data_IF_632132234844
#
_entry.id   IF_632132234844
#
_cell.length_a   1.000
_cell.length_b   1.000
_cell.length_c   1.000
_cell.angle_alpha   90.00
_cell.angle_beta   90.00
_cell.angle_gamma   90.00
#
_symmetry.space_group_name_H-M   'P 1'
#
loop_
_entity.id
_entity.type
_entity.pdbx_description
1 polymer ?
#
# COMPACT_ATOMS: atom_id res chain seq x y z
N UNK A 1 -30.92 -13.80 5.99
CA UNK A 1 -30.30 -13.27 7.30
C UNK A 1 -28.83 -13.20 6.67
N UNK A 2 -28.58 -12.21 6.32
CA UNK A 2 -26.66 -11.79 5.95
C UNK A 2 -25.90 -11.57 7.32
N UNK A 3 -25.41 -12.66 8.18
CA UNK A 3 -24.85 -12.81 8.47
C UNK A 3 -23.98 -11.48 9.10
N UNK A 4 -24.15 -10.66 10.27
CA UNK A 4 -23.33 -9.22 10.48
C UNK A 4 -21.83 -9.43 10.23
N UNK A 5 -21.21 -10.36 11.12
CA UNK A 5 -19.84 -10.44 10.17
C UNK A 5 -19.62 -10.72 8.65
N UNK A 6 -20.28 -10.90 7.67
CA UNK A 6 -20.26 -11.24 6.75
C UNK A 6 -20.31 -9.43 5.97
N UNK A 7 -21.33 -8.38 6.48
CA UNK A 7 -21.41 -7.39 6.06
C UNK A 7 -20.90 -6.27 6.75
N UNK A 8 -20.04 -6.95 7.67
CA UNK A 8 -18.54 -6.21 8.18
C UNK A 8 -17.66 -6.10 7.09
N UNK A 9 -17.34 -7.53 7.06
CA UNK A 9 -16.25 -7.98 6.11
C UNK A 9 -16.48 -7.48 5.03
N UNK A 10 -17.59 -7.39 4.25
CA UNK A 10 -18.01 -6.53 2.75
C UNK A 10 -16.92 -5.24 2.99
N UNK A 11 -18.08 -4.46 4.31
CA UNK A 11 -17.70 -2.72 4.41
C UNK A 11 -16.22 -2.93 4.48
N UNK A 12 -15.51 -3.62 5.18
CA UNK A 12 -13.87 -3.81 5.45
C UNK A 12 -12.86 -3.67 3.99
N UNK A 13 -13.82 -4.26 3.23
CA UNK A 13 -13.07 -4.90 2.19
C UNK A 13 -13.06 -3.50 1.00
N UNK A 14 -14.73 -2.78 1.14
CA UNK A 14 -14.87 -1.71 0.49
C UNK A 14 -14.08 -0.66 0.73
N UNK A 15 -13.74 -0.54 1.98
CA UNK A 15 -13.07 0.61 2.85
C UNK A 15 -11.53 0.30 2.07
N UNK A 16 -11.10 -0.57 2.43
CA UNK A 16 -9.69 -0.83 1.78
C UNK A 16 -8.96 -0.35 0.45
N UNK A 17 -10.57 -0.91 -0.74
CA UNK A 17 -10.13 -0.58 -1.83
C UNK A 17 -10.48 0.55 -2.16
N UNK A 18 -11.28 1.63 -1.50
CA UNK A 18 -11.37 3.13 -1.70
C UNK A 18 -10.33 3.76 -1.03
N UNK A 19 -8.92 3.07 -0.21
CA UNK A 19 -8.08 3.46 0.31
C UNK A 19 -7.03 3.66 -0.76
N UNK A 20 -7.02 2.51 -0.94
CA UNK A 20 -6.13 1.90 -2.51
C UNK A 20 -6.23 2.72 -3.45
N UNK A 21 -7.35 3.24 -4.30
CA UNK A 21 -7.90 3.95 -5.25
C UNK A 21 -7.84 5.19 -5.22
N UNK A 22 -7.90 5.89 -4.00
CA UNK A 22 -6.92 6.66 -3.86
C UNK A 22 -5.61 7.10 -3.77
N UNK A 23 -4.73 6.26 -3.25
CA UNK A 23 -3.41 6.05 -3.33
C UNK A 23 -3.13 6.05 -4.78
N UNK A 24 -3.55 5.04 -6.00
CA UNK A 24 -3.42 5.16 -7.45
C UNK A 24 -3.61 6.89 -7.79
N UNK A 25 -5.18 7.08 -7.27
CA UNK A 25 -5.69 8.63 -8.18
C UNK A 25 -4.51 9.46 -7.47
N UNK A 26 -3.86 9.71 -6.68
CA UNK A 26 -3.07 10.72 -6.22
C UNK A 26 -1.45 10.16 -6.91
N UNK A 27 -0.92 8.84 -6.99
CA UNK A 27 0.28 8.43 -7.67
C UNK A 27 -0.07 9.24 -9.39
N UNK A 28 -1.30 9.21 -9.82
CA UNK A 28 -1.80 9.20 -11.24
C UNK A 28 -1.35 10.82 -11.75
N UNK A 29 -1.92 11.60 -10.59
CA UNK A 29 -1.99 13.39 -10.12
C UNK A 29 -0.35 13.40 -10.39
N UNK A 30 0.25 12.67 -9.55
CA UNK A 30 2.38 13.23 -9.47
C UNK A 30 2.83 12.90 -10.82
N UNK A 31 1.94 11.21 -11.35
CA UNK A 31 2.62 11.33 -12.99
C UNK A 31 2.23 12.22 -13.97
N UNK A 32 1.01 12.42 -14.25
CA UNK A 32 0.44 13.97 -15.00
C UNK A 32 0.97 15.01 -14.77
N UNK A 33 1.52 15.69 -13.42
CA UNK A 33 2.74 16.79 -13.19
C UNK A 33 4.05 16.67 -13.96
N UNK A 34 4.75 15.27 -13.60
CA UNK A 34 5.98 14.90 -14.18
C UNK A 34 5.44 15.43 -15.62
N UNK A 35 4.68 14.89 -16.38
CA UNK A 35 4.93 14.69 -17.71
C UNK A 35 4.16 16.31 -18.20
N UNK A 36 4.02 16.94 -17.48
CA UNK A 36 3.82 18.71 -17.43
C UNK A 36 2.65 19.05 -17.65
N UNK A 37 1.26 18.64 -17.71
CA UNK A 37 0.06 18.22 -18.04
C UNK A 37 -0.65 19.63 -16.38
N UNK A 38 -1.17 20.21 -16.98
CA UNK A 38 -1.81 21.49 -16.01
C UNK A 38 -2.61 21.06 -15.23
N UNK A 39 -3.06 21.61 -14.13
CA UNK A 39 -4.23 21.32 -12.94
C UNK A 39 -5.87 21.81 -13.70
N UNK A 40 -5.66 23.19 -14.97
CA UNK A 40 -7.10 23.17 -15.34
C UNK A 40 -7.03 22.20 -15.82
N UNK A 41 -6.18 21.31 -16.99
CA UNK A 41 -6.58 20.26 -18.02
C UNK A 41 -7.06 19.51 -16.83
N UNK A 42 -6.39 18.72 -15.94
CA UNK A 42 -6.84 17.85 -15.69
C UNK A 42 -7.99 17.72 -14.53
N UNK A 43 -8.21 19.30 -14.00
CA UNK A 43 -9.69 19.70 -13.61
C UNK A 43 -10.70 19.07 -14.79
N UNK A 44 -10.53 19.72 -15.63
CA UNK A 44 -11.23 19.40 -16.56
C UNK A 44 -11.70 18.11 -17.19
N UNK A 45 -10.47 17.42 -17.18
CA UNK A 45 -11.07 16.09 -17.76
C UNK A 45 -11.52 14.67 -16.58
N UNK A 46 -11.14 15.34 -15.27
CA UNK A 46 -11.59 14.59 -14.15
C UNK A 46 -13.01 15.01 -13.76
N UNK A 47 -13.36 16.11 -14.39
CA UNK A 47 -15.12 16.78 -14.26
C UNK A 47 -15.02 17.30 -12.25
N UNK A 48 -14.33 17.72 -12.32
CA UNK A 48 -13.93 18.25 -10.78
C UNK A 48 -13.61 19.84 -11.03
N UNK A 49 -13.05 20.63 -9.64
CA UNK A 49 -12.77 21.57 -9.46
C UNK A 49 -11.38 22.03 -9.64
N UNK A 50 -10.56 23.01 -10.39
CA UNK A 50 -9.38 23.37 -10.16
C UNK A 50 -8.76 23.58 -8.68
N UNK A 51 -9.44 23.91 -7.77
CA UNK A 51 -8.93 24.19 -6.52
C UNK A 51 -8.98 22.96 -5.90
N UNK A 52 -9.66 21.22 -6.13
CA UNK A 52 -9.54 20.48 -5.97
C UNK A 52 -8.84 19.61 -6.25
N UNK A 53 -8.33 19.84 -7.59
CA UNK A 53 -6.88 19.36 -7.80
C UNK A 53 -5.57 19.72 -7.35
N UNK A 54 -5.52 21.22 -6.96
CA UNK A 54 -4.51 21.71 -6.08
C UNK A 54 -4.45 20.94 -4.67
N UNK A 55 -5.72 20.43 -4.10
CA UNK A 55 -5.54 20.04 -2.82
C UNK A 55 -4.80 19.03 -2.60
N UNK A 56 -5.79 17.82 -3.99
CA UNK A 56 -5.43 16.40 -4.15
C UNK A 56 -3.67 16.48 -5.03
N UNK A 57 -3.34 17.72 -4.98
CA UNK A 57 -2.04 18.25 -5.79
C UNK A 57 -0.79 17.79 -4.32
N UNK A 58 -1.39 18.55 -3.44
CA UNK A 58 -0.16 18.82 -2.00
C UNK A 58 -0.33 17.10 -1.44
N UNK A 59 -1.68 16.25 -1.67
CA UNK A 59 -1.34 15.32 -0.96
C UNK A 59 -0.38 13.86 -1.82
N UNK A 60 -0.60 14.19 -2.93
CA UNK A 60 -0.10 13.76 -3.87
C UNK A 60 1.42 13.54 -3.74
N UNK A 61 2.53 14.79 -3.32
CA UNK A 61 3.89 15.05 -3.32
C UNK A 61 4.22 14.31 -2.42
N UNK A 62 3.16 13.90 -1.15
CA UNK A 62 3.65 12.95 -0.14
C UNK A 62 3.33 11.27 -0.24
N UNK A 63 2.83 10.91 -1.40
CA UNK A 63 2.18 9.59 -1.71
C UNK A 63 3.46 9.18 -2.33
N UNK A 64 4.34 8.22 -1.36
CA UNK A 64 5.27 6.87 -2.23
C UNK A 64 4.47 6.72 -3.36
N UNK A 65 5.81 6.36 -4.47
CA UNK A 65 5.43 5.72 -5.42
C UNK A 65 5.73 4.19 -5.57
N UNK A 66 4.85 3.61 -6.18
CA UNK A 66 5.25 2.19 -6.41
C UNK A 66 6.75 1.72 -6.99
N UNK A 67 7.71 1.00 -6.36
CA UNK A 67 8.68 0.65 -7.00
C UNK A 67 8.56 -0.35 -8.11
N UNK A 68 9.60 -0.42 -9.28
CA UNK A 68 9.00 -0.99 -10.50
C UNK A 68 9.41 -2.61 -10.01
N UNK A 69 8.22 -3.35 -10.64
CA UNK A 69 7.83 -4.83 -10.35
C UNK A 69 7.12 -4.49 -9.36
N UNK A 70 6.64 -4.25 -8.14
CA UNK A 70 5.46 -4.00 -7.11
C UNK A 70 4.60 -3.86 -7.39
N UNK A 71 3.19 -4.09 -6.51
CA UNK A 71 2.20 -3.72 -6.75
C UNK A 71 1.68 -2.42 -5.10
N UNK A 72 2.50 -2.42 -4.33
CA UNK A 72 2.28 -1.14 -3.29
C UNK A 72 3.49 -0.56 -3.62
N UNK A 73 2.97 1.03 -2.69
CA UNK A 73 4.89 1.33 -2.25
C UNK A 73 4.89 1.17 -1.34
N UNK A 74 4.59 0.27 -0.50
CA UNK A 74 5.21 -0.59 0.92
C UNK A 74 4.59 -2.06 0.73
N UNK A 75 5.25 -2.30 2.01
CA UNK A 75 5.36 -4.25 2.49
C UNK A 75 3.50 -4.05 2.52
N UNK A 76 2.89 -2.89 3.41
CA UNK A 76 2.27 -3.19 4.08
C UNK A 76 0.85 -2.95 2.95
N UNK A 77 1.09 -1.87 2.50
CA UNK A 77 0.01 -1.81 1.07
C UNK A 77 -0.15 -3.08 0.03
N UNK A 78 0.57 -3.92 -0.65
CA UNK A 78 1.07 -5.03 -0.85
C UNK A 78 0.12 -6.26 -0.19
N UNK A 79 0.32 -6.04 1.27
CA UNK A 79 -0.94 -7.10 2.42
C UNK A 79 -2.68 -6.29 1.82
N UNK A 80 -2.79 -4.96 1.96
CA UNK A 80 -3.74 -4.09 1.74
C UNK A 80 -4.83 -4.87 0.13
N UNK A 81 -3.79 -4.61 -0.80
CA UNK A 81 -3.96 -5.31 -1.94
C UNK A 81 -4.58 -6.53 -2.37
N UNK A 82 -3.73 -7.61 -1.18
CA UNK A 82 -4.11 -8.74 -1.57
C UNK A 82 -5.19 -8.83 -1.15
N UNK A 83 -5.44 -8.45 0.53
CA UNK A 83 -7.27 -8.24 1.15
C UNK A 83 -7.96 -7.69 -0.11
N UNK A 84 -7.22 -6.84 -0.71
CA UNK A 84 -8.88 -6.12 -1.40
C UNK A 84 -9.30 -7.26 -2.18
N UNK A 85 -8.46 -8.23 -2.47
CA UNK A 85 -8.47 -9.24 -3.50
C UNK A 85 -7.83 -8.68 -5.33
N UNK A 86 -6.86 -7.36 -5.06
CA UNK A 86 -6.11 -7.38 -6.38
C UNK A 86 -5.15 -8.08 -6.58
N UNK A 87 -4.20 -8.75 -5.97
CA UNK A 87 -2.97 -9.55 -6.00
C UNK A 87 -3.61 -11.17 -5.71
N UNK A 88 -2.78 -11.83 -6.37
CA UNK A 88 -3.21 -13.19 -5.73
C UNK A 88 -2.19 -13.95 -4.72
N UNK A 89 -2.53 -14.53 -3.93
CA UNK A 89 -1.32 -15.24 -2.31
C UNK A 89 0.26 -15.45 -3.05
N UNK A 90 0.21 -15.88 -4.06
CA UNK A 90 1.57 -16.50 -5.21
C UNK A 90 2.13 -15.01 -4.99
N UNK A 91 1.56 -13.88 -5.94
CA UNK A 91 2.41 -12.57 -6.18
C UNK A 91 2.55 -11.56 -4.48
N UNK A 92 1.70 -11.99 -3.75
CA UNK A 92 1.96 -11.47 -2.30
C UNK A 92 2.94 -12.12 -2.18
N UNK A 93 3.27 -13.36 -1.90
CA UNK A 93 4.83 -13.85 -1.13
C UNK A 93 5.99 -13.40 -1.75
N UNK A 94 6.13 -13.26 -3.01
CA UNK A 94 6.76 -13.45 -3.92
C UNK A 94 7.18 -11.82 -3.92
N UNK A 95 6.26 -10.53 -4.07
CA UNK A 95 6.48 -9.45 -3.74
C UNK A 95 7.24 -9.35 -2.92
N UNK A 96 6.59 -9.95 -1.28
CA UNK A 96 7.07 -9.11 0.05
C UNK A 96 8.36 -10.33 0.63
N UNK A 97 8.66 -11.31 0.19
CA UNK A 97 9.62 -11.86 0.15
C UNK A 97 11.10 -11.26 -0.65
N UNK A 98 11.04 -10.80 -1.48
CA UNK A 98 12.00 -10.12 -2.55
C UNK A 98 11.89 -8.50 -1.95
N UNK A 99 11.13 -7.78 -1.03
CA UNK A 99 11.07 -6.38 -0.91
C UNK A 99 12.30 -6.17 -0.13
N UNK A 100 13.54 -5.01 -0.62
CA UNK A 100 14.35 -4.67 -0.08
C UNK A 100 14.16 -3.97 1.11
N UNK A 101 14.03 -4.94 2.20
CA UNK A 101 13.86 -4.22 3.59
C UNK A 101 14.74 -3.23 3.88
N UNK A 102 14.23 -1.73 4.39
CA UNK A 102 15.61 -1.25 5.04
C UNK A 102 15.78 -1.85 6.91
N UNK A 103 16.87 -1.90 6.72
CA UNK A 103 17.61 -2.20 8.07
C UNK A 103 16.89 -1.51 8.98
N UNK A 104 16.62 -1.83 10.22
CA UNK A 104 16.23 -0.90 11.59
C UNK A 104 17.35 -0.58 12.34
N UNK A 105 17.62 0.74 11.88
CA UNK A 105 18.91 1.29 12.80
C UNK A 105 18.10 0.91 14.08
N UNK A 106 18.93 0.10 14.53
CA UNK A 106 19.38 0.23 15.38
C UNK A 106 19.77 1.61 16.54
N UNK A 107 18.87 2.47 16.09
CA UNK A 107 18.78 4.00 16.90
C UNK A 107 18.82 3.53 18.67
N UNK A 108 19.76 4.48 19.27
CA UNK A 108 20.10 4.78 20.40
C UNK A 108 19.26 4.86 21.49
N UNK A 109 17.71 4.38 21.48
CA UNK A 109 17.04 3.75 22.31
C UNK A 109 16.06 4.79 22.61
N UNK A 110 15.90 5.88 22.06
CA UNK A 110 14.88 6.85 22.37
C UNK A 110 13.68 7.31 21.12
N UNK A 111 13.82 6.54 20.20
CA UNK A 111 13.07 6.69 19.32
C UNK A 111 11.95 5.58 18.83
N UNK A 112 11.12 5.02 19.90
CA UNK A 112 10.21 3.77 19.84
C UNK A 112 9.28 4.22 19.18
N UNK A 113 8.89 5.26 18.99
CA UNK A 113 7.44 6.00 18.48
C UNK A 113 7.03 6.51 17.24
N UNK A 114 8.15 6.39 16.32
CA UNK A 114 8.08 6.77 14.53
C UNK A 114 8.29 5.69 14.02
N UNK A 115 7.01 5.61 13.50
CA UNK A 115 6.99 3.93 13.02
C UNK A 115 7.32 4.55 11.22
N UNK A 116 8.15 3.43 10.52
CA UNK A 116 8.97 3.86 9.45
C UNK A 116 8.41 2.72 8.46
N UNK A 117 8.21 3.21 7.32
CA UNK A 117 7.51 2.19 6.15
C UNK A 117 8.51 1.99 5.48
N UNK A 118 8.13 0.60 4.86
CA UNK A 118 9.27 -0.40 4.09
C UNK A 118 10.24 -1.05 4.94
N UNK A 119 9.93 -1.25 6.36
CA UNK A 119 10.66 -2.24 7.15
C UNK A 119 9.87 -3.50 7.36
N UNK A 120 10.08 -4.78 7.75
CA UNK A 120 9.70 -5.58 7.65
C UNK A 120 8.76 -5.64 8.64
N UNK A 121 8.65 -4.65 9.91
CA UNK A 121 7.00 -4.39 10.93
C UNK A 121 5.95 -4.42 9.97
N UNK A 122 5.86 -3.54 9.00
CA UNK A 122 5.11 -3.64 7.75
C UNK A 122 4.38 -4.92 8.08
N UNK A 123 5.15 -6.36 7.72
CA UNK A 123 4.45 -7.07 7.11
C UNK A 123 3.63 -8.16 8.44
N UNK A 124 4.43 -7.46 9.76
CA UNK A 124 3.83 -8.18 10.99
C UNK A 124 2.57 -7.49 11.83
N UNK A 125 2.59 -6.07 11.28
CA UNK A 125 0.96 -5.00 11.30
C UNK A 125 0.36 -5.84 10.24
N UNK A 126 0.35 -5.98 9.08
CA UNK A 126 -0.27 -6.66 8.37
C UNK A 126 -1.05 -7.89 8.84
N UNK A 127 -0.44 -8.98 9.77
CA UNK A 127 -1.17 -9.93 10.03
C UNK A 127 -1.52 -9.26 11.15
N UNK A 128 -0.88 -8.42 12.08
CA UNK A 128 -1.72 -7.81 13.19
C UNK A 128 -2.86 -7.64 13.28
N UNK A 129 -3.30 -6.37 12.24
CA UNK A 129 -4.21 -6.23 11.64
C UNK A 129 -5.55 -7.27 10.69
N UNK A 130 -5.16 -8.27 10.27
CA UNK A 130 -5.52 -9.60 9.70
C UNK A 130 -5.73 -9.36 8.41
N UNK A 131 -4.76 -8.27 7.36
CA UNK A 131 -4.71 -8.48 6.26
C UNK A 131 -3.96 -9.74 5.99
N UNK A 132 -2.94 -9.97 6.75
CA UNK A 132 -2.00 -11.50 6.82
C UNK A 132 -2.83 -12.82 7.40
N UNK A 133 -3.27 -13.91 7.11
CA UNK A 133 -3.35 -14.95 7.86
C UNK A 133 -1.92 -15.87 8.45
N UNK A 134 -1.80 -16.79 9.40
CA UNK A 134 -0.84 -16.97 9.82
C UNK A 134 0.37 -18.29 8.59
N UNK A 135 -0.70 -18.66 7.93
CA UNK A 135 -0.15 -19.66 6.72
C UNK A 135 0.17 -18.52 5.63
N UNK A 136 0.25 -17.70 5.19
CA UNK A 136 0.74 -16.61 4.34
C UNK A 136 1.71 -15.98 4.76
N UNK A 137 1.83 -15.56 6.02
CA UNK A 137 3.06 -14.73 6.94
C UNK A 137 4.19 -16.20 7.03
N UNK A 138 4.19 -17.69 7.20
CA UNK A 138 5.02 -18.33 7.16
C UNK A 138 5.59 -18.77 6.07
N UNK A 139 4.56 -18.92 4.62
CA UNK A 139 4.86 -18.58 3.78
C UNK A 139 5.99 -17.36 2.75
N UNK A 140 5.39 -16.27 3.28
CA UNK A 140 6.78 -15.06 3.00
C UNK A 140 7.68 -15.37 3.74
N UNK A 141 8.00 -15.78 4.78
CA UNK A 141 9.68 -15.93 5.97
C UNK A 141 9.73 -17.30 4.62
N UNK A 142 9.39 -18.63 4.64
CA UNK A 142 9.81 -19.48 3.83
C UNK A 142 10.53 -18.84 3.01
N UNK A 143 10.16 -18.21 2.01
CA UNK A 143 10.59 -17.65 0.77
C UNK A 143 11.68 -16.44 0.68
N UNK A 144 11.12 -15.92 1.92
CA UNK A 144 12.73 -15.10 1.69
C UNK A 144 13.84 -15.67 2.47
N UNK A 145 13.91 -17.11 3.01
CA UNK A 145 14.64 -17.55 3.40
C UNK A 145 15.55 -18.55 2.17
N UNK A 146 14.82 -19.36 1.20
CA UNK A 146 15.12 -19.42 0.25
C UNK A 146 15.78 -18.69 -0.72
N UNK A 147 15.47 -17.40 -0.90
CA UNK A 147 16.20 -15.69 -1.52
C UNK A 147 17.37 -15.52 -1.19
N UNK A 148 17.75 -15.97 0.36
CA UNK A 148 18.87 -15.92 0.80
C UNK A 148 20.11 -16.61 0.69
N UNK A 149 19.41 -18.26 0.18
CA UNK A 149 20.35 -19.14 -0.14
C UNK A 149 21.00 -19.04 -1.43
#
# INVERSE_FOLDING_TARGET
MVPHREVVDRARRSRLRAHLAQLDYLRSLNEARVLGVSQTEIARELRVTQPAISKSMSAASSTPPVPEGFHGGSPYEIAERYAAGEISREVLVDELARWPYTPRDAGDGIDWLTYEPGTFEDVVRARRDGLLDTATYDAVLARQDELER
#
